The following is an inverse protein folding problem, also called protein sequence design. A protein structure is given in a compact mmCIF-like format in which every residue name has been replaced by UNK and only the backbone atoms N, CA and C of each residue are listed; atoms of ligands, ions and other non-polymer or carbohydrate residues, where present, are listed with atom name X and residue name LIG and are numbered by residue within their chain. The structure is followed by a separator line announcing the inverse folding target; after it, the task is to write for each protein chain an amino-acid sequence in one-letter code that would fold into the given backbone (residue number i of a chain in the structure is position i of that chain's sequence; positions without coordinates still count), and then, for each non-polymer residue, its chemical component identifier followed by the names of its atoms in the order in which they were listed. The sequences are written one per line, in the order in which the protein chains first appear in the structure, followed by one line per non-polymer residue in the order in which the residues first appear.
data_IF_229435463549
#
_entry.id   IF_229435463549
#
_cell.length_a   1.000
_cell.length_b   1.000
_cell.length_c   1.000
_cell.angle_alpha   90.00
_cell.angle_beta   90.00
_cell.angle_gamma   90.00
#
_symmetry.space_group_name_H-M   'P 1'
#
loop_
_entity.id
_entity.type
_entity.pdbx_description
1 polymer ?
#
# COMPACT_ATOMS: atom_id res chain seq x y z
N UNK A 1 -11.60 30.23 11.44
CA UNK A 1 -11.75 30.54 10.04
C UNK A 1 -10.93 31.56 9.28
N UNK A 2 -10.00 30.49 8.86
CA UNK A 2 -8.83 30.73 7.92
C UNK A 2 -9.14 29.78 6.86
N UNK A 3 -10.10 29.95 6.00
CA UNK A 3 -10.37 29.19 4.61
C UNK A 3 -9.31 29.77 3.73
N UNK A 4 -8.36 28.78 3.85
CA UNK A 4 -6.96 28.91 3.00
C UNK A 4 -7.20 28.12 1.75
N UNK A 5 -8.53 29.32 1.15
CA UNK A 5 -9.34 28.60 -0.15
C UNK A 5 -7.60 29.00 -1.21
N UNK A 6 -7.12 28.08 -1.45
CA UNK A 6 -6.10 28.43 -2.91
C UNK A 6 -6.18 28.49 -4.05
N UNK A 7 -6.38 30.46 -4.45
CA UNK A 7 -6.33 30.69 -5.48
C UNK A 7 -5.89 29.51 -6.48
N UNK A 8 -7.09 28.92 -7.76
CA UNK A 8 -6.30 28.40 -8.79
C UNK A 8 -6.54 27.26 -8.61
N UNK A 9 -6.59 26.40 -7.33
CA UNK A 9 -7.18 25.25 -7.57
C UNK A 9 -7.77 24.57 -8.53
N UNK A 10 -8.73 25.17 -8.58
CA UNK A 10 -10.03 24.68 -9.60
C UNK A 10 -9.52 24.80 -10.87
N UNK A 11 -8.39 25.69 -11.24
CA UNK A 11 -7.79 25.45 -12.83
C UNK A 11 -7.16 24.69 -12.74
N UNK A 12 -6.06 24.26 -11.69
CA UNK A 12 -5.03 23.06 -11.72
C UNK A 12 -6.14 21.70 -11.82
N UNK A 13 -7.20 22.02 -11.26
CA UNK A 13 -8.19 20.93 -11.51
C UNK A 13 -8.51 20.08 -13.06
N UNK A 14 -8.91 21.86 -13.64
CA UNK A 14 -9.16 21.60 -15.02
C UNK A 14 -8.13 21.09 -16.18
N UNK A 15 -6.77 21.54 -15.59
CA UNK A 15 -5.12 21.45 -16.26
C UNK A 15 -5.16 19.94 -16.31
N UNK A 16 -5.40 19.19 -15.50
CA UNK A 16 -5.02 17.70 -14.87
C UNK A 16 -5.94 16.80 -15.61
N UNK A 17 -7.24 17.58 -15.65
CA UNK A 17 -8.54 16.65 -15.83
C UNK A 17 -8.34 16.95 -17.84
N UNK A 18 -8.02 17.78 -18.52
CA UNK A 18 -8.76 18.43 -19.57
C UNK A 18 -7.15 19.04 -20.56
N UNK A 19 -5.94 19.54 -19.76
CA UNK A 19 -4.79 19.58 -20.65
C UNK A 19 -4.63 18.63 -21.16
N UNK A 20 -2.90 18.95 -21.81
CA UNK A 20 -2.06 18.21 -22.81
C UNK A 20 -1.71 17.24 -21.85
N UNK A 21 -0.89 15.95 -22.27
CA UNK A 21 -0.27 14.87 -21.13
C UNK A 21 0.94 15.77 -20.54
N UNK A 22 1.84 16.82 -21.55
CA UNK A 22 2.92 17.35 -20.70
C UNK A 22 2.02 18.18 -19.44
N UNK A 23 0.93 18.59 -19.84
CA UNK A 23 0.53 19.88 -18.80
C UNK A 23 0.29 19.15 -17.80
N UNK A 24 -0.75 18.53 -18.04
CA UNK A 24 -1.31 18.02 -16.95
C UNK A 24 0.13 17.07 -15.60
N UNK A 25 1.11 16.57 -16.65
CA UNK A 25 1.96 15.81 -15.88
C UNK A 25 2.61 16.98 -15.22
N UNK A 26 2.51 18.36 -15.29
CA UNK A 26 3.33 19.37 -14.62
C UNK A 26 2.48 19.79 -13.54
N UNK A 27 1.29 19.58 -13.94
CA UNK A 27 -0.12 20.30 -13.09
C UNK A 27 -0.17 18.56 -11.87
N UNK A 28 0.19 17.85 -12.30
CA UNK A 28 -0.22 16.97 -10.83
C UNK A 28 1.22 17.02 -9.91
N UNK A 29 2.27 17.20 -10.61
CA UNK A 29 3.46 17.31 -9.62
C UNK A 29 3.39 18.60 -9.23
N UNK A 30 2.62 20.00 -9.42
CA UNK A 30 2.86 20.67 -8.97
C UNK A 30 1.26 20.41 -7.85
N UNK A 31 0.59 19.82 -7.73
CA UNK A 31 -0.87 19.57 -7.33
C UNK A 31 -0.24 18.97 -5.71
N UNK A 32 0.52 17.41 -5.88
CA UNK A 32 1.02 16.65 -4.89
C UNK A 32 2.36 17.98 -4.08
N UNK A 33 3.18 18.49 -4.74
CA UNK A 33 4.22 19.54 -4.20
C UNK A 33 3.34 20.41 -3.23
N UNK A 34 2.25 20.60 -3.75
CA UNK A 34 1.67 21.74 -2.51
C UNK A 34 0.60 21.00 -1.22
N UNK A 35 0.48 19.53 -1.66
CA UNK A 35 -0.45 19.29 -0.22
C UNK A 35 0.95 17.96 0.33
N UNK A 36 2.10 17.92 0.28
CA UNK A 36 3.10 17.48 0.66
C UNK A 36 4.03 18.30 1.27
N UNK A 37 4.25 19.40 0.61
CA UNK A 37 4.94 20.13 1.24
C UNK A 37 4.47 21.28 1.95
N UNK A 38 3.87 20.82 3.33
CA UNK A 38 3.17 21.99 4.42
C UNK A 38 3.96 22.54 5.15
N UNK A 39 4.02 24.16 4.77
CA UNK A 39 4.41 25.19 5.46
C UNK A 39 4.10 24.75 7.72
N UNK A 40 4.94 25.43 8.19
CA UNK A 40 4.53 25.29 9.95
C UNK A 40 3.55 25.09 10.42
N UNK A 41 2.79 26.62 9.54
CA UNK A 41 1.58 26.57 9.99
C UNK A 41 0.17 25.98 9.57
N UNK A 42 0.20 25.10 8.45
CA UNK A 42 -0.62 23.95 7.79
C UNK A 42 -0.54 22.64 8.75
N UNK A 43 0.74 22.08 9.13
CA UNK A 43 1.38 20.71 9.69
C UNK A 43 0.33 20.42 10.75
N UNK A 44 -0.28 21.25 11.53
CA UNK A 44 -1.47 20.93 12.52
C UNK A 44 -2.84 20.66 12.09
N UNK A 45 -3.45 21.04 10.73
CA UNK A 45 -4.31 20.53 10.17
C UNK A 45 -3.75 19.63 8.85
N UNK A 46 -2.82 18.69 8.97
CA UNK A 46 -2.48 18.14 7.85
C UNK A 46 -3.30 16.75 7.63
N UNK A 47 -3.87 16.50 8.54
CA UNK A 47 -5.03 15.01 8.44
C UNK A 47 -6.06 15.69 7.36
N UNK A 48 -6.66 16.80 7.70
CA UNK A 48 -8.01 17.91 7.21
C UNK A 48 -7.51 17.73 5.36
N UNK A 49 -6.40 18.32 5.61
CA UNK A 49 -5.50 18.88 4.20
C UNK A 49 -5.57 17.31 3.15
N UNK A 50 -5.06 16.75 3.96
CA UNK A 50 -4.79 14.58 3.22
C UNK A 50 -6.13 14.29 2.96
N UNK A 51 -6.83 14.75 3.79
CA UNK A 51 -8.14 14.24 3.26
C UNK A 51 -9.14 14.84 2.48
N UNK A 52 -9.00 16.59 2.17
CA UNK A 52 -9.34 16.99 1.48
C UNK A 52 -9.08 16.27 -0.13
N UNK A 53 -7.68 16.53 -0.61
CA UNK A 53 -6.76 15.73 -1.61
C UNK A 53 -7.50 14.65 -2.05
N UNK A 54 -7.37 13.52 -1.18
CA UNK A 54 -7.99 12.03 -1.51
C UNK A 54 -9.60 12.30 -1.96
N UNK A 55 -10.41 12.50 -1.27
CA UNK A 55 -11.88 13.32 -1.42
C UNK A 55 -11.80 13.67 -2.61
N UNK A 56 -11.38 14.83 -2.63
CA UNK A 56 -11.43 15.54 -4.01
C UNK A 56 -11.20 14.70 -5.36
N UNK A 57 -9.93 13.84 -5.10
CA UNK A 57 -9.53 12.89 -6.28
C UNK A 57 -10.08 11.69 -6.43
N UNK A 58 -10.88 11.10 -5.15
CA UNK A 58 -12.01 10.37 -5.58
C UNK A 58 -12.77 10.42 -5.73
N UNK A 59 -13.75 11.40 -5.33
CA UNK A 59 -14.98 12.00 -6.37
C UNK A 59 -14.94 12.00 -7.93
N UNK A 60 -13.97 13.09 -8.11
CA UNK A 60 -13.48 12.91 -9.63
C UNK A 60 -13.12 11.47 -10.31
N UNK A 61 -12.68 10.75 -9.65
CA UNK A 61 -12.66 9.47 -10.49
C UNK A 61 -14.10 8.97 -10.84
N UNK A 62 -14.24 8.59 -9.12
CA UNK A 62 -15.92 8.29 -9.48
C UNK A 62 -16.91 9.02 -10.20
N UNK A 63 -16.90 10.36 -10.71
CA UNK A 63 -17.89 10.71 -11.66
C UNK A 63 -16.98 10.71 -13.05
N UNK A 64 -15.79 10.61 -13.13
CA UNK A 64 -15.34 9.71 -14.78
C UNK A 64 -15.85 8.42 -15.15
N UNK A 65 -15.50 7.78 -14.12
CA UNK A 65 -15.81 6.18 -13.98
C UNK A 65 -17.69 5.94 -14.33
N UNK A 66 -18.64 6.79 -13.35
CA UNK A 66 -19.64 6.82 -13.59
C UNK A 66 -20.80 7.53 -15.06
N UNK A 67 -19.91 8.63 -15.59
CA UNK A 67 -19.88 8.82 -16.74
C UNK A 67 -19.13 8.01 -17.57
N UNK A 68 -18.35 6.97 -17.84
CA UNK A 68 -17.79 6.15 -18.74
C UNK A 68 -19.19 4.91 -18.50
N UNK A 69 -19.23 4.74 -17.36
CA UNK A 69 -20.42 3.24 -17.32
C UNK A 69 -21.90 3.74 -17.92
N UNK A 70 -21.71 4.74 -17.50
CA UNK A 70 -23.27 5.27 -18.63
C UNK A 70 -23.46 5.11 -20.37
N UNK A 71 -22.30 5.70 -20.69
CA UNK A 71 -22.15 5.44 -21.93
C UNK A 71 -22.02 4.39 -22.23
N UNK A 72 -21.56 3.02 -21.68
CA UNK A 72 -21.27 1.59 -21.86
C UNK A 72 -22.77 1.05 -21.99
N UNK A 73 -23.57 1.58 -21.18
CA UNK A 73 -24.89 1.17 -20.42
C UNK A 73 -25.51 1.30 -21.74
N UNK A 74 -25.60 2.88 -22.21
CA UNK A 74 -26.43 3.33 -23.32
C UNK A 74 -26.14 2.77 -24.80
N UNK A 75 -24.30 2.02 -24.96
CA UNK A 75 -24.26 1.83 -26.25
C UNK A 75 -24.59 -0.03 -26.13
N UNK A 76 -24.87 -0.29 -25.19
CA UNK A 76 -25.12 -1.57 -25.17
C UNK A 76 -27.16 -1.92 -25.47
N UNK A 77 -27.86 -0.97 -24.99
CA UNK A 77 -29.12 -0.85 -25.13
C UNK A 77 -29.73 -0.07 -26.74
N UNK A 78 -28.94 0.24 -27.23
CA UNK A 78 -29.26 0.78 -28.68
C UNK A 78 -29.56 -0.33 -29.46
N UNK A 79 -30.82 0.15 -30.15
CA UNK A 79 -30.90 -0.78 -31.78
C UNK A 79 -30.51 -0.48 -32.72
N UNK A 80 -30.03 -1.46 -33.51
CA UNK A 80 -29.29 -1.18 -35.14
C UNK A 80 -29.54 0.04 -35.87
N UNK A 81 -31.12 0.20 -35.87
CA UNK A 81 -31.82 1.37 -36.59
C UNK A 81 -32.08 2.74 -35.96
N UNK A 82 -31.93 3.03 -34.96
CA UNK A 82 -31.60 4.31 -34.14
C UNK A 82 -30.59 4.64 -33.35
N UNK A 83 -29.04 4.59 -33.76
CA UNK A 83 -28.36 4.87 -32.88
C UNK A 83 -27.83 6.03 -32.51
N UNK A 84 -28.05 6.31 -31.52
CA UNK A 84 -27.79 8.30 -31.00
C UNK A 84 -26.85 8.27 -30.62
N UNK A 85 -25.73 7.36 -30.74
CA UNK A 85 -24.45 7.21 -30.26
C UNK A 85 -23.15 6.94 -31.30
N UNK A 86 -22.75 7.03 -32.11
CA UNK A 86 -22.37 7.15 -33.26
C UNK A 86 -20.66 5.72 -32.20
N UNK A 87 -20.05 4.82 -32.82
CA UNK A 87 -19.08 3.90 -32.29
C UNK A 87 -17.85 4.91 -32.01
N UNK A 88 -17.58 6.10 -33.19
CA UNK A 88 -16.63 6.83 -33.01
C UNK A 88 -17.06 7.57 -31.80
N UNK A 89 -17.68 8.24 -31.36
CA UNK A 89 -18.14 9.31 -29.97
C UNK A 89 -18.35 8.49 -28.48
N UNK A 90 -18.29 7.06 -28.97
CA UNK A 90 -17.91 6.41 -27.96
C UNK A 90 -16.34 6.06 -27.64
N UNK A 91 -16.27 6.09 -28.73
CA UNK A 91 -14.42 5.34 -28.51
C UNK A 91 -13.57 6.92 -28.26
N UNK A 92 -14.25 7.75 -28.53
CA UNK A 92 -13.65 9.25 -28.15
C UNK A 92 -13.89 9.49 -26.88
N UNK A 93 -15.40 9.14 -26.44
CA UNK A 93 -15.55 9.47 -24.77
C UNK A 93 -14.70 8.18 -23.72
N UNK A 94 -14.86 7.40 -23.85
CA UNK A 94 -13.84 6.03 -23.25
C UNK A 94 -12.56 6.43 -23.52
N UNK A 95 -12.03 6.89 -24.54
CA UNK A 95 -10.93 7.45 -24.26
C UNK A 95 -10.40 8.60 -23.60
N UNK A 96 -11.44 9.69 -23.44
CA UNK A 96 -11.24 11.06 -22.68
C UNK A 96 -11.25 10.58 -21.36
N UNK A 97 -12.41 9.46 -20.84
CA UNK A 97 -12.69 9.67 -19.49
C UNK A 97 -11.54 8.63 -19.12
N UNK A 98 -11.03 7.74 -19.50
CA UNK A 98 -9.88 6.31 -19.52
C UNK A 98 -8.44 7.42 -18.89
N UNK A 99 -8.51 8.54 -20.07
CA UNK A 99 -7.51 9.53 -19.49
C UNK A 99 -7.07 10.18 -18.22
N UNK A 100 -8.64 10.45 -18.03
CA UNK A 100 -8.69 11.68 -16.68
C UNK A 100 -8.50 10.15 -15.99
N UNK A 101 -9.14 9.32 -15.78
CA UNK A 101 -9.01 8.48 -14.47
C UNK A 101 -7.73 7.86 -14.56
N UNK A 102 -6.95 7.27 -15.98
CA UNK A 102 -5.32 7.57 -15.35
C UNK A 102 -4.39 8.34 -14.50
N UNK A 103 -4.77 9.69 -15.26
CA UNK A 103 -4.37 10.98 -14.61
C UNK A 103 -4.37 11.25 -13.16
N UNK A 104 -5.82 10.94 -12.26
CA UNK A 104 -6.09 11.44 -11.08
C UNK A 104 -5.50 9.71 -10.11
N UNK A 105 -5.40 8.53 -11.03
CA UNK A 105 -4.85 7.59 -10.64
C UNK A 105 -3.51 7.81 -10.01
N UNK A 106 -2.64 8.42 -11.12
CA UNK A 106 -1.35 8.39 -11.06
C UNK A 106 -1.04 9.82 -10.51
N UNK A 107 -1.62 11.26 -9.47
CA UNK A 107 -1.67 11.82 -8.85
C UNK A 107 -1.50 11.24 -7.42
N UNK A 108 -2.91 10.28 -7.33
CA UNK A 108 -2.65 9.67 -5.95
C UNK A 108 -1.43 8.70 -5.70
N UNK A 109 -0.99 7.90 -6.89
CA UNK A 109 0.40 7.33 -6.84
C UNK A 109 1.38 8.01 -6.17
N UNK A 110 1.59 9.23 -6.95
CA UNK A 110 2.71 9.95 -6.71
C UNK A 110 2.82 10.51 -5.37
N UNK A 111 1.57 11.05 -5.23
CA UNK A 111 1.03 11.88 -4.00
C UNK A 111 1.62 10.68 -2.59
N UNK A 112 0.86 9.44 -2.86
CA UNK A 112 1.08 8.54 -1.70
C UNK A 112 2.76 8.02 -1.63
N UNK A 113 3.33 7.64 -2.50
CA UNK A 113 5.03 7.62 -3.07
C UNK A 113 5.49 8.67 -2.17
N UNK A 114 5.48 9.88 -2.25
CA UNK A 114 6.13 10.80 -1.85
C UNK A 114 6.12 11.26 -0.73
N UNK A 115 4.50 11.19 0.21
CA UNK A 115 4.33 11.24 1.28
C UNK A 115 5.15 9.95 1.96
N UNK A 116 4.85 8.50 1.61
CA UNK A 116 5.59 8.11 2.30
C UNK A 116 7.65 7.45 2.05
N UNK A 117 7.81 8.27 1.16
CA UNK A 117 8.79 8.21 0.95
C UNK A 117 9.56 9.25 2.25
N UNK A 118 9.00 10.55 2.42
CA UNK A 118 9.48 11.47 3.55
C UNK A 118 9.38 10.51 4.75
N UNK A 119 8.24 9.79 5.52
CA UNK A 119 7.96 8.72 6.64
C UNK A 119 8.85 7.56 6.70
N UNK A 120 9.26 7.01 5.46
CA UNK A 120 9.92 6.09 5.80
C UNK A 120 11.63 6.11 5.86
N UNK A 121 12.00 7.66 6.03
CA UNK A 121 13.01 8.07 6.45
C UNK A 121 13.10 8.42 8.41
N UNK A 122 12.18 8.95 8.83
CA UNK A 122 11.50 9.48 10.06
C UNK A 122 10.97 8.08 11.07
N UNK A 123 9.55 7.64 10.46
CA UNK A 123 8.94 6.59 11.10
C UNK A 123 8.46 5.51 10.21
N UNK A 124 8.06 4.10 10.81
CA UNK A 124 7.22 2.98 10.45
C UNK A 124 5.85 3.55 9.93
N UNK A 125 5.12 3.21 9.09
CA UNK A 125 3.81 3.29 9.03
C UNK A 125 3.28 1.98 10.02
N UNK A 126 2.10 2.51 10.44
CA UNK A 126 0.87 1.46 10.91
C UNK A 126 0.73 -0.03 10.41
N UNK A 127 0.54 0.66 9.50
CA UNK A 127 -0.64 -0.69 7.87
C UNK A 127 0.49 -0.27 6.79
N UNK A 128 1.24 -1.33 6.54
CA UNK A 128 2.09 -1.11 5.77
C UNK A 128 1.18 -1.20 4.35
N UNK A 129 1.81 -1.14 3.26
CA UNK A 129 0.86 -0.93 1.72
C UNK A 129 1.38 -2.70 1.62
N UNK A 130 0.00 -2.78 0.74
CA UNK A 130 -0.22 -4.01 0.65
C UNK A 130 0.72 -5.03 -0.44
N UNK A 131 1.47 -4.12 -1.17
CA UNK A 131 2.65 -4.88 -2.16
C UNK A 131 4.11 -5.08 -1.11
N UNK A 132 3.93 -4.76 0.20
CA UNK A 132 5.21 -4.79 1.54
C UNK A 132 4.21 -5.54 2.32
N UNK A 133 3.35 -5.85 2.53
CA UNK A 133 2.81 -6.28 3.56
C UNK A 133 2.90 -7.86 4.11
N UNK A 134 3.68 -8.57 2.85
CA UNK A 134 3.83 -9.68 2.70
C UNK A 134 5.55 -10.02 2.65
N UNK A 135 6.08 -11.16 2.84
CA UNK A 135 7.33 -11.32 2.86
C UNK A 135 7.87 -11.55 1.97
N UNK A 136 9.07 -10.31 1.46
CA UNK A 136 9.57 -10.65 -0.07
C UNK A 136 10.79 -11.89 0.43
N UNK A 137 11.55 -11.85 -0.24
CA UNK A 137 12.68 -12.67 -1.00
C UNK A 137 13.51 -12.30 0.28
N UNK A 138 14.03 -13.57 0.97
CA UNK A 138 15.11 -13.42 2.28
C UNK A 138 16.35 -13.41 1.63
N UNK A 139 17.03 -12.94 2.62
CA UNK A 139 18.85 -12.74 2.62
C UNK A 139 19.03 -12.19 3.40
N UNK A 140 20.73 -12.11 4.04
CA UNK A 140 21.40 -11.66 4.62
C UNK A 140 22.29 -10.48 4.38
N UNK A 141 21.99 -9.27 5.43
CA UNK A 141 22.19 -8.25 4.94
C UNK A 141 23.38 -7.78 6.23
N UNK A 142 25.09 -8.17 5.77
CA UNK A 142 25.93 -7.70 6.26
C UNK A 142 26.17 -6.15 6.21
N UNK A 143 26.02 -5.58 8.14
CA UNK A 143 26.47 -4.81 8.53
C UNK A 143 27.40 -4.22 8.83
N UNK A 144 28.47 -3.15 8.18
CA UNK A 144 29.51 -2.74 8.29
C UNK A 144 29.80 -1.21 8.95
N UNK A 145 30.79 -1.00 10.22
CA UNK A 145 30.76 0.08 10.67
C UNK A 145 32.29 0.47 10.34
N UNK A 146 31.92 1.72 9.50
CA UNK A 146 33.67 2.11 9.24
C UNK A 146 34.10 3.01 10.47
N UNK A 147 35.35 2.81 10.81
CA UNK A 147 36.11 3.53 11.86
C UNK A 147 35.38 3.35 13.38
N UNK A 148 35.74 2.74 14.73
CA UNK A 148 35.91 2.93 15.35
C UNK A 148 36.97 2.65 16.33
N UNK A 149 37.60 3.20 16.70
CA UNK A 149 39.63 2.94 17.26
C UNK A 149 38.77 1.33 18.66
N UNK A 150 38.14 0.80 18.38
CA UNK A 150 37.65 -0.63 18.24
C UNK A 150 36.62 -1.23 17.46
N UNK A 151 37.38 -1.93 17.09
CA UNK A 151 36.45 -2.70 15.65
C UNK A 151 35.14 -3.02 15.82
N UNK A 152 33.92 -3.06 16.04
CA UNK A 152 32.90 -3.63 16.25
C UNK A 152 33.09 -4.45 14.98
N UNK A 153 32.44 -6.04 15.28
CA UNK A 153 32.43 -6.94 14.19
C UNK A 153 31.06 -6.28 13.34
N UNK A 154 31.65 -7.06 12.28
CA UNK A 154 29.97 -6.67 11.18
C UNK A 154 28.97 -7.53 11.16
N UNK A 155 27.51 -7.13 11.62
CA UNK A 155 26.48 -7.69 11.85
C UNK A 155 26.24 -8.18 10.97
N UNK A 156 25.79 -9.50 10.79
CA UNK A 156 24.78 -10.36 9.99
C UNK A 156 23.14 -9.73 10.89
N UNK A 157 22.42 -9.98 9.50
CA UNK A 157 20.97 -9.67 9.87
C UNK A 157 20.46 -10.55 8.97
N UNK A 158 18.91 -11.47 9.02
CA UNK A 158 18.15 -11.97 7.97
C UNK A 158 17.48 -10.84 8.34
N UNK A 159 16.99 -10.85 6.71
CA UNK A 159 16.29 -9.92 6.07
C UNK A 159 15.01 -10.34 5.39
N UNK A 160 13.97 -9.20 4.17
CA UNK A 160 13.78 -9.70 2.82
C UNK A 160 13.55 -8.38 2.32
N UNK A 161 13.29 -8.35 0.95
CA UNK A 161 13.38 -7.36 -0.04
C UNK A 161 11.60 -6.51 0.51
N UNK A 162 11.08 -7.19 0.76
CA UNK A 162 9.37 -6.04 1.32
C UNK A 162 9.91 -5.31 2.60
N UNK A 163 11.16 -5.47 3.38
CA UNK A 163 10.94 -4.87 4.98
C UNK A 163 11.14 -3.92 4.74
N UNK A 164 10.91 -2.58 5.75
CA UNK A 164 11.40 -1.17 5.88
C UNK A 164 12.70 -1.00 6.04
N UNK A 165 13.58 0.39 5.59
CA UNK A 165 14.55 0.70 5.95
C UNK A 165 14.02 0.73 7.67
N UNK A 166 13.49 1.44 8.17
CA UNK A 166 13.06 1.52 9.23
C UNK A 166 12.92 0.25 10.59
N UNK A 167 12.92 -0.59 9.83
CA UNK A 167 12.68 -1.51 10.83
C UNK A 167 13.86 -2.44 10.63
N UNK A 168 14.64 -2.20 9.96
CA UNK A 168 16.01 -2.92 9.42
C UNK A 168 17.22 -2.10 10.77
N UNK A 169 17.14 -0.63 10.44
CA UNK A 169 17.76 -0.11 11.18
C UNK A 169 17.16 0.10 12.52
N UNK A 170 15.84 -0.36 12.74
CA UNK A 170 15.44 -0.31 14.19
C UNK A 170 16.03 -1.86 14.83
N UNK A 171 16.24 -2.97 14.31
CA UNK A 171 16.79 -4.25 14.31
C UNK A 171 18.68 -4.00 14.64
N UNK A 172 19.52 -2.97 13.76
CA UNK A 172 20.85 -2.67 14.13
C UNK A 172 20.80 -2.13 15.20
N UNK A 173 19.98 -1.45 15.62
CA UNK A 173 19.73 -0.30 16.61
C UNK A 173 20.08 -1.21 18.25
N UNK A 174 18.60 -2.19 18.11
CA UNK A 174 18.90 -3.28 18.74
C UNK A 174 19.93 -4.03 19.30
N UNK A 175 20.51 -4.73 18.41
CA UNK A 175 21.58 -5.38 18.22
C UNK A 175 23.15 -4.80 18.91
N UNK A 176 23.23 -3.30 17.94
CA UNK A 176 24.62 -2.30 18.66
C UNK A 176 24.00 -2.26 19.89
N UNK A 177 23.01 -1.40 20.69
CA UNK A 177 22.64 -1.39 22.03
C UNK A 177 22.49 -2.56 23.09
N UNK A 178 22.41 -3.80 22.33
CA UNK A 178 22.65 -5.05 23.37
C UNK A 178 24.57 -5.18 23.74
N UNK A 179 25.08 -4.74 22.87
CA UNK A 179 26.46 -5.39 22.27
C UNK A 179 27.18 -4.28 23.47
N UNK A 180 26.93 -2.89 23.06
CA UNK A 180 27.66 -1.56 23.78
C UNK A 180 26.51 -0.69 24.64
N UNK A 181 26.74 -1.19 25.94
CA UNK A 181 25.75 -0.63 26.61
C UNK A 181 25.69 1.14 27.40
N UNK A 182 26.37 1.89 26.17
CA UNK A 182 26.57 3.17 26.53
C UNK A 182 26.79 4.03 25.48
N UNK A 183 25.95 3.96 24.06
CA UNK A 183 26.02 4.99 23.65
C UNK A 183 24.47 5.00 22.83
N UNK A 184 24.05 6.33 23.03
CA UNK A 184 23.03 6.66 22.00
C UNK A 184 23.24 7.43 20.72
N UNK A 185 22.86 6.40 19.85
CA UNK A 185 23.79 5.89 18.55
C UNK A 185 22.62 6.23 17.47
N UNK A 186 23.46 6.96 16.33
CA UNK A 186 22.49 7.67 15.45
C UNK A 186 22.72 6.64 14.16
N UNK A 187 22.28 5.31 13.95
CA UNK A 187 22.51 4.55 12.40
C UNK A 187 22.20 5.63 11.25
N UNK A 188 23.24 5.85 10.39
CA UNK A 188 23.41 6.59 8.62
C UNK A 188 23.29 5.24 8.18
N UNK A 189 22.28 4.86 7.39
CA UNK A 189 22.40 3.63 6.49
C UNK A 189 23.12 4.26 5.41
N UNK A 190 23.88 4.16 4.73
CA UNK A 190 24.78 4.47 4.00
C UNK A 190 24.37 2.91 2.90
N UNK A 191 23.05 2.87 2.20
CA UNK A 191 22.27 1.94 1.54
C UNK A 191 22.82 2.14 0.08
N UNK A 192 23.27 1.06 -1.11
CA UNK A 192 22.87 0.99 -2.21
C UNK A 192 21.87 0.98 -2.10
N UNK A 193 20.93 1.61 -2.27
CA UNK A 193 19.24 1.38 -2.32
C UNK A 193 18.49 0.58 -3.18
N UNK A 194 18.86 0.04 -4.16
CA UNK A 194 18.71 -0.53 -5.06
C UNK A 194 18.40 -2.26 -4.73
N UNK A 195 18.63 -2.50 -3.56
CA UNK A 195 18.58 -3.72 -3.02
C UNK A 195 17.29 -4.16 -2.47
N UNK A 196 17.20 -3.42 -1.20
CA UNK A 196 15.74 -2.89 -0.66
C UNK A 196 14.71 -1.82 -1.62
N UNK A 197 14.64 -1.58 -2.47
CA UNK A 197 14.03 -0.80 -3.28
C UNK A 197 13.42 -1.69 -4.53
N UNK A 198 13.46 -2.51 -4.75
CA UNK A 198 13.00 -3.24 -6.13
C UNK A 198 11.93 -3.81 -6.06
N UNK A 199 10.62 -2.89 -5.92
CA UNK A 199 9.49 -3.05 -6.44
C UNK A 199 8.38 -2.06 -6.23
N UNK A 200 8.88 -1.45 -7.13
CA UNK A 200 8.11 -0.61 -8.24
C UNK A 200 8.38 -0.85 -9.88
N UNK A 201 7.50 -0.94 -10.82
CA UNK A 201 7.39 -1.54 -11.78
C UNK A 201 8.18 -3.10 -11.92
N UNK A 202 6.51 -3.96 -12.71
CA UNK A 202 6.82 -4.86 -13.18
C UNK A 202 7.59 -5.63 -14.39
N UNK A 203 8.90 -5.79 -13.85
CA UNK A 203 9.79 -6.65 -14.72
C UNK A 203 10.16 -7.75 -13.86
N UNK A 204 10.07 -8.69 -13.54
CA UNK A 204 10.30 -10.08 -13.01
C UNK A 204 10.76 -11.27 -14.16
N UNK A 205 12.12 -11.01 -13.98
CA UNK A 205 13.17 -11.73 -14.36
C UNK A 205 13.25 -13.05 -13.60
N UNK A 206 12.93 -14.09 -13.68
CA UNK A 206 13.47 -14.93 -12.72
C UNK A 206 14.49 -15.80 -12.78
N UNK A 207 15.57 -14.94 -11.85
CA UNK A 207 17.26 -14.84 -12.01
C UNK A 207 17.31 -15.83 -10.31
N UNK A 208 17.68 -17.11 -10.65
CA UNK A 208 18.62 -18.10 -10.01
C UNK A 208 18.92 -18.04 -8.65
N UNK A 209 18.25 -18.37 -7.38
CA UNK A 209 19.04 -18.21 -5.86
C UNK A 209 20.89 -18.37 -6.57
N UNK A 210 21.09 -17.57 -6.04
CA UNK A 210 21.80 -17.14 -5.75
C UNK A 210 21.83 -16.34 -4.02
N UNK A 211 22.85 -16.88 -2.83
CA UNK A 211 22.30 -16.26 -1.62
C UNK A 211 22.90 -14.88 -2.36
N UNK A 212 22.01 -13.76 -2.07
CA UNK A 212 21.86 -12.69 -2.39
C UNK A 212 22.38 -12.56 -0.66
N UNK A 213 23.73 -11.90 -0.65
CA UNK A 213 24.17 -11.29 0.54
C UNK A 213 24.30 -9.85 0.21
N UNK A 214 23.44 -8.92 0.83
CA UNK A 214 23.33 -7.55 0.40
C UNK A 214 24.23 -6.77 1.94
N UNK A 215 25.06 -5.60 1.59
CA UNK A 215 26.45 -4.95 2.69
C UNK A 215 25.54 -3.45 2.34
N UNK A 216 25.33 -3.03 4.08
CA UNK A 216 24.74 -1.87 4.28
C UNK A 216 26.28 -1.53 5.43
N UNK A 217 26.52 0.25 4.74
CA UNK A 217 27.53 0.83 5.56
C UNK A 217 27.07 1.34 6.40
N UNK A 218 26.80 1.30 7.98
CA UNK A 218 26.63 2.18 9.19
C UNK A 218 27.47 2.83 10.13
N UNK A 219 27.20 3.98 10.05
CA UNK A 219 28.23 5.11 11.23
C UNK A 219 27.46 4.77 12.33
N UNK A 220 28.26 5.01 13.51
CA UNK A 220 27.90 5.48 14.78
C UNK A 220 27.87 6.38 15.14
N UNK A 221 27.61 7.49 15.42
CA UNK A 221 27.60 8.58 15.98
C UNK A 221 27.61 8.60 17.75
N UNK A 222 28.66 8.69 18.69
CA UNK A 222 28.14 8.98 19.92
C UNK A 222 27.91 10.35 20.19
N UNK A 223 26.81 10.50 21.21
CA UNK A 223 25.73 11.82 21.66
C UNK A 223 26.91 12.19 22.79
N UNK A 224 27.90 12.52 22.99
CA UNK A 224 28.35 13.19 24.30
C UNK A 224 28.10 14.70 24.75
N UNK A 225 27.12 13.48 25.47
CA UNK A 225 26.87 15.16 26.84
C UNK A 225 27.65 15.21 27.63
N UNK A 226 29.25 16.06 27.24
CA UNK A 226 30.24 16.32 27.79
C UNK A 226 30.65 17.68 27.46
N UNK A 227 30.34 18.33 29.02
CA UNK A 227 30.60 19.88 29.02
C UNK A 227 31.79 20.13 28.69
N UNK A 228 31.69 21.31 27.97
CA UNK A 228 32.62 22.14 27.71
C UNK A 228 32.10 23.33 26.91
N UNK A 229 31.90 24.77 27.64
CA UNK A 229 30.81 25.93 27.86
C UNK A 229 30.29 26.78 26.62
N UNK A 230 29.34 27.36 26.54
CA UNK A 230 29.42 28.64 26.28
C UNK A 230 27.29 28.68 26.89
N UNK A 231 27.16 29.48 27.19
CA UNK A 231 25.09 29.62 27.49
C UNK A 231 24.96 30.38 26.00
N UNK A 232 24.05 29.92 25.20
CA UNK A 232 23.12 30.59 24.23
C UNK A 232 22.18 29.94 24.20
N UNK A 233 20.52 30.34 25.27
CA UNK A 233 19.49 29.97 24.71
C UNK A 233 19.03 29.25 23.72
N UNK A 234 18.98 28.13 23.25
CA UNK A 234 17.93 28.01 22.15
C UNK A 234 16.97 26.91 22.98
N UNK A 235 15.81 27.16 22.72
CA UNK A 235 14.76 25.78 23.94
C UNK A 235 14.70 25.00 22.54
N UNK A 236 14.93 23.53 23.58
CA UNK A 236 14.44 22.64 22.93
C UNK A 236 13.24 22.46 23.33
N UNK A 237 12.36 22.73 21.98
CA UNK A 237 10.85 22.36 22.12
C UNK A 237 10.94 21.10 22.48
N UNK A 238 10.92 20.24 23.20
CA UNK A 238 10.28 18.54 23.18
C UNK A 238 9.14 18.51 22.67
N UNK A 239 8.57 18.62 21.65
CA UNK A 239 7.13 18.23 21.18
C UNK A 239 7.53 17.36 21.32
N UNK A 240 7.27 16.21 22.03
CA UNK A 240 6.85 14.89 22.11
C UNK A 240 5.71 14.73 21.15
N UNK A 241 5.99 14.81 19.63
CA UNK A 241 4.79 14.15 18.59
C UNK A 241 4.27 12.89 18.89
N UNK A 242 3.34 12.75 19.29
CA UNK A 242 1.95 11.94 19.24
C UNK A 242 2.74 11.37 17.97
N UNK A 243 2.82 9.82 17.58
CA UNK A 243 2.32 9.27 16.65
C UNK A 243 2.04 9.23 15.38
N UNK A 244 2.09 10.61 14.66
CA UNK A 244 1.62 10.74 13.49
C UNK A 244 0.41 9.93 12.42
N UNK A 245 -0.42 10.11 12.88
CA UNK A 245 -1.68 9.20 12.43
C UNK A 245 -0.81 9.57 11.01
N UNK A 246 -1.04 8.14 10.37
CA UNK A 246 -0.91 7.99 8.35
C UNK A 246 -2.41 8.59 8.74
N UNK A 247 -2.49 9.31 7.54
CA UNK A 247 -4.32 9.89 6.95
C UNK A 247 -5.33 9.03 7.22
N UNK A 248 -5.78 9.17 8.24
CA UNK A 248 -7.13 8.00 8.25
C UNK A 248 -8.26 8.04 7.33
N UNK A 249 -7.88 8.95 6.50
CA UNK A 249 -8.63 9.19 4.81
C UNK A 249 -8.94 7.30 3.95
N UNK A 250 -7.73 7.35 4.18
CA UNK A 250 -7.84 5.89 3.71
C UNK A 250 -8.87 5.07 3.78
N UNK A 251 -9.75 5.38 4.64
CA UNK A 251 -10.54 4.21 5.70
C UNK A 251 -11.96 5.03 4.92
N UNK A 252 -12.48 5.63 3.90
CA UNK A 252 -13.18 5.40 2.84
C UNK A 252 -13.14 3.61 2.89
N UNK A 253 -13.83 3.14 3.56
CA UNK A 253 -13.94 1.72 3.23
C UNK A 253 -14.09 0.72 1.91
N UNK A 254 -14.28 1.47 0.79
CA UNK A 254 -14.76 1.69 -0.69
C UNK A 254 -13.83 2.14 -1.55
N UNK A 255 -12.74 2.36 -1.23
CA UNK A 255 -11.60 3.02 -2.00
C UNK A 255 -10.83 1.78 -2.86
N UNK A 256 -10.46 0.71 -2.16
CA UNK A 256 -9.70 -0.60 -2.42
C UNK A 256 -11.35 -1.66 -3.38
N UNK A 257 -12.41 -1.60 -2.95
CA UNK A 257 -13.05 -2.34 -4.07
C UNK A 257 -13.42 -1.85 -5.19
N UNK A 258 -13.54 0.00 -5.22
CA UNK A 258 -13.64 0.81 -6.72
C UNK A 258 -12.39 0.50 -7.22
N UNK A 259 -11.52 0.56 -6.76
CA UNK A 259 -9.98 0.02 -7.55
C UNK A 259 -10.00 -0.78 -8.69
N UNK A 260 -10.44 -2.62 -7.33
CA UNK A 260 -10.69 -3.25 -8.12
C UNK A 260 -11.61 -3.30 -9.55
N UNK A 261 -12.88 -2.38 -8.96
CA UNK A 261 -13.86 -2.52 -10.40
C UNK A 261 -13.03 -1.70 -11.54
N UNK A 262 -12.41 -0.71 -11.38
CA UNK A 262 -11.49 -0.07 -11.96
C UNK A 262 -10.65 -0.48 -13.05
N UNK A 263 -9.95 -1.78 -12.49
CA UNK A 263 -9.02 -2.36 -13.28
C UNK A 263 -9.81 -3.54 -14.08
N UNK A 264 -10.82 -3.74 -13.75
CA UNK A 264 -11.85 -4.55 -14.29
C UNK A 264 -12.02 -4.10 -15.61
N UNK A 265 -12.64 -2.41 -15.08
CA UNK A 265 -13.09 -1.56 -16.27
C UNK A 265 -12.14 -1.63 -17.44
N UNK A 266 -10.70 -1.70 -17.03
CA UNK A 266 -9.69 -1.19 -17.91
C UNK A 266 -9.50 -2.25 -18.41
N UNK A 267 -9.42 -3.70 -18.12
CA UNK A 267 -9.55 -4.84 -18.73
C UNK A 267 -10.99 -5.10 -19.85
N UNK A 268 -12.03 -4.55 -19.62
CA UNK A 268 -12.92 -4.48 -20.22
C UNK A 268 -12.90 -4.03 -21.72
N UNK A 269 -12.08 -2.85 -21.42
CA UNK A 269 -11.88 -1.73 -22.22
C UNK A 269 -10.72 -1.59 -23.27
N UNK A 270 -10.00 -2.98 -23.25
CA UNK A 270 -8.67 -2.99 -22.73
C UNK A 270 -7.38 -2.35 -22.91
N UNK A 271 -8.10 -1.00 -21.85
CA UNK A 271 -6.66 0.03 -21.49
C UNK A 271 -5.86 -0.51 -20.68
N UNK A 272 -4.87 -1.14 -20.72
CA UNK A 272 -3.70 -1.80 -20.22
C UNK A 272 -3.09 -0.34 -18.96
N UNK A 273 -3.29 0.91 -19.24
CA UNK A 273 -2.73 1.49 -18.24
C UNK A 273 -3.44 2.01 -17.52
N UNK A 274 -5.25 2.05 -17.67
CA UNK A 274 -6.17 1.98 -16.83
C UNK A 274 -5.75 1.01 -15.59
N UNK A 275 -5.69 -0.20 -16.36
CA UNK A 275 -6.25 -1.43 -15.67
C UNK A 275 -4.52 -1.62 -14.22
N UNK A 276 -3.25 -1.07 -15.27
CA UNK A 276 -2.18 -1.30 -14.56
C UNK A 276 -2.18 -0.35 -13.18
N UNK A 277 -2.92 1.14 -13.36
CA UNK A 277 -2.60 1.83 -12.82
C UNK A 277 -3.86 1.91 -11.50
N UNK A 278 -4.70 1.00 -11.56
CA UNK A 278 -5.44 1.21 -10.31
C UNK A 278 -4.74 -0.38 -9.50
N UNK A 279 -4.15 -0.99 -10.16
CA UNK A 279 -3.72 -2.08 -9.74
C UNK A 279 -2.50 -1.60 -8.73
N UNK A 280 -1.35 -0.71 -9.61
CA UNK A 280 -0.26 0.15 -8.74
C UNK A 280 -0.40 0.71 -7.54
N UNK A 281 -2.20 2.11 -7.60
CA UNK A 281 -2.02 2.22 -6.48
C UNK A 281 -2.90 0.91 -5.05
N UNK A 282 -3.43 0.15 -5.47
CA UNK A 282 -3.78 -1.15 -4.40
C UNK A 282 -2.69 -1.47 -3.94
N UNK A 283 -1.71 -1.79 -4.65
CA UNK A 283 -0.46 -2.28 -3.96
C UNK A 283 0.55 -1.29 -2.99
N UNK A 284 -0.04 0.20 -3.26
CA UNK A 284 0.36 1.58 -2.43
C UNK A 284 -0.78 1.49 -0.83
N UNK A 285 -1.94 1.15 -1.41
CA UNK A 285 -2.33 1.14 0.21
C UNK A 285 -2.41 -0.12 1.05
N UNK A 286 -2.79 0.11 2.40
CA UNK A 286 -2.92 -0.93 3.13
C UNK A 286 -4.10 -1.64 2.35
N UNK A 287 -4.14 -3.46 3.28
CA UNK A 287 -5.16 -4.08 2.75
C UNK A 287 -6.46 -3.68 3.84
N UNK A 288 -7.29 -3.90 2.61
CA UNK A 288 -8.58 -3.23 2.93
C UNK A 288 -9.52 -4.12 4.57
N UNK A 289 -9.35 -3.58 5.44
CA UNK A 289 -10.28 -4.14 6.69
C UNK A 289 -10.89 -5.07 6.69
N UNK A 290 -12.10 -5.08 5.93
CA UNK A 290 -13.12 -6.07 5.59
C UNK A 290 -12.90 -6.99 4.78
N UNK A 291 -11.53 -6.81 3.81
CA UNK A 291 -11.29 -7.71 3.20
C UNK A 291 -10.47 -8.99 3.92
N UNK A 292 -9.82 -8.57 5.11
CA UNK A 292 -9.04 -9.24 6.20
C UNK A 292 -9.72 -9.77 6.77
N UNK A 293 -10.84 -9.04 7.15
CA UNK A 293 -12.11 -9.88 8.28
C UNK A 293 -12.89 -10.60 7.27
N UNK A 294 -13.78 -11.10 6.30
CA UNK A 294 -14.34 -11.66 5.15
C UNK A 294 -12.95 -13.28 5.25
N UNK A 295 -11.93 -12.98 5.08
CA UNK A 295 -10.66 -14.18 4.70
C UNK A 295 -10.82 -14.61 6.45
N UNK A 296 -10.47 -13.87 7.21
CA UNK A 296 -10.39 -14.36 8.38
C UNK A 296 -11.60 -15.27 8.70
N UNK A 297 -12.70 -14.42 8.91
CA UNK A 297 -14.28 -15.34 8.71
C UNK A 297 -14.35 -16.86 8.07
N UNK A 298 -14.34 -16.78 6.89
CA UNK A 298 -13.81 -17.80 6.25
C UNK A 298 -13.15 -18.80 6.16
N UNK A 299 -11.78 -18.52 6.71
CA UNK A 299 -10.93 -19.35 7.52
C UNK A 299 -11.53 -20.07 8.36
N UNK A 300 -12.42 -19.63 9.47
CA UNK A 300 -12.50 -20.10 10.66
C UNK A 300 -13.34 -21.41 10.60
N UNK A 301 -13.04 -22.72 11.82
CA UNK A 301 -13.41 -23.90 11.32
C UNK A 301 -15.05 -23.76 12.44
N UNK A 302 -16.37 -23.99 11.70
CA UNK A 302 -17.83 -24.09 12.42
C UNK A 302 -17.36 -24.78 13.98
N UNK A 303 -16.87 -23.88 14.95
CA UNK A 303 -17.19 -24.94 16.49
C UNK A 303 -18.61 -25.54 16.45
N UNK A 304 -18.97 -26.45 15.54
CA UNK A 304 -20.04 -27.65 15.78
C UNK A 304 -19.60 -27.93 17.30
N UNK A 305 -20.14 -27.23 18.03
CA UNK A 305 -20.39 -27.79 19.58
C UNK A 305 -21.07 -28.93 19.03
N UNK A 306 -20.83 -30.62 19.16
CA UNK A 306 -21.45 -31.59 18.98
C UNK A 306 -22.17 -31.64 20.60
N UNK A 307 -23.52 -31.08 20.61
CA UNK A 307 -24.19 -31.17 21.49
C UNK A 307 -25.62 -31.63 20.96
N UNK A 308 -25.77 -32.98 20.66
CA UNK A 308 -26.76 -33.63 20.50
C UNK A 308 -26.51 -35.07 19.85
N UNK A 309 -26.35 -36.20 20.73
CA UNK A 309 -25.84 -37.34 19.81
C UNK A 309 -28.07 -37.51 20.07
N UNK A 310 -28.02 -37.85 17.99
CA UNK A 310 -29.26 -38.61 17.61
C UNK A 310 -28.94 -39.35 16.15
N UNK A 311 -28.28 -40.44 16.37
CA UNK A 311 -29.20 -41.74 15.44
C UNK A 311 -29.64 -41.29 14.62
N UNK A 312 -29.37 -40.81 13.01
CA UNK A 312 -30.05 -41.90 11.88
C UNK A 312 -29.40 -41.89 10.55
N UNK A 313 -29.53 -43.27 10.53
CA UNK A 313 -28.09 -43.30 9.32
C UNK A 313 -28.93 -43.50 8.01
N UNK A 314 -28.84 -42.95 7.34
CA UNK A 314 -29.10 -43.84 5.47
C UNK A 314 -28.03 -42.22 4.63
N UNK A 315 -28.05 -43.10 3.58
CA UNK A 315 -28.05 -43.00 2.11
C UNK A 315 -26.71 -41.87 1.66
N UNK A 316 -25.53 -42.87 0.83
CA UNK A 316 -24.51 -42.84 0.13
C UNK A 316 -24.75 -41.94 -0.94
N UNK A 317 -24.52 -40.58 -1.20
CA UNK A 317 -24.78 -39.92 -2.52
C UNK A 317 -23.29 -38.98 -2.46
N UNK A 318 -22.54 -39.72 -3.76
CA UNK A 318 -20.88 -39.18 -3.31
C UNK A 318 -21.12 -37.41 -3.55
N UNK A 319 -19.93 -36.94 -2.30
CA UNK A 319 -20.07 -35.32 -1.94
C UNK A 319 -19.69 -34.68 -3.03
N UNK A 320 -20.16 -33.85 -3.69
CA UNK A 320 -20.13 -32.99 -4.62
C UNK A 320 -20.08 -31.87 -3.19
N UNK A 321 -18.87 -32.02 -2.67
CA UNK A 321 -18.45 -31.09 -1.34
C UNK A 321 -18.81 -29.76 -2.43
N UNK A 322 -19.83 -28.93 -1.25
CA UNK A 322 -19.89 -27.53 -1.89
C UNK A 322 -18.42 -26.67 -1.15
N UNK A 323 -18.24 -25.79 -2.38
CA UNK A 323 -16.89 -25.05 -1.91
C UNK A 323 -16.59 -24.51 -1.03
N UNK A 324 -15.93 -24.97 0.33
CA UNK A 324 -15.53 -24.02 1.40
C UNK A 324 -15.31 -22.82 1.49
N UNK A 325 -16.68 -22.08 2.16
CA UNK A 325 -16.57 -20.80 2.52
C UNK A 325 -15.31 -19.80 1.92
N UNK A 326 -14.13 -19.99 2.21
CA UNK A 326 -12.97 -19.35 1.34
C UNK A 326 -12.79 -19.58 0.56
N UNK A 327 -13.14 -20.75 -0.11
CA UNK A 327 -13.05 -20.88 -1.66
C UNK A 327 -13.88 -19.87 -2.16
N UNK A 328 -15.36 -20.36 -1.77
CA UNK A 328 -16.10 -18.82 -1.87
C UNK A 328 -15.95 -17.48 -2.48
N UNK A 329 -15.09 -17.26 -1.79
CA UNK A 329 -14.54 -15.79 -1.63
C UNK A 329 -13.66 -15.44 -3.19
N UNK A 330 -13.35 -16.74 -3.81
CA UNK A 330 -11.96 -16.66 -4.62
C UNK A 330 -13.05 -16.85 -5.60
N UNK A 331 -13.89 -17.80 -5.42
CA UNK A 331 -15.42 -18.42 -6.80
C UNK A 331 -15.78 -17.21 -7.35
N UNK A 332 -16.76 -16.03 -6.55
CA UNK A 332 -17.94 -15.44 -7.25
C UNK A 332 -17.15 -14.24 -7.26
N UNK A 333 -15.80 -13.70 -7.21
CA UNK A 333 -15.40 -12.56 -7.18
C UNK A 333 -14.90 -12.37 -8.83
N UNK A 334 -14.63 -10.85 -8.95
CA UNK A 334 -14.29 -10.64 -10.81
C UNK A 334 -12.56 -10.86 -10.37
N UNK A 335 -11.94 -10.91 -11.62
CA UNK A 335 -10.45 -10.96 -11.85
C UNK A 335 -9.62 -10.19 -11.05
N UNK A 336 -9.90 -8.99 -11.14
CA UNK A 336 -9.40 -8.12 -10.71
C UNK A 336 -9.33 -8.32 -8.70
N UNK A 337 -10.58 -8.37 -8.38
CA UNK A 337 -10.83 -8.75 -6.61
C UNK A 337 -10.29 -9.74 -6.40
N UNK A 338 -10.36 -11.78 -7.13
CA UNK A 338 -9.38 -12.29 -6.84
C UNK A 338 -8.31 -12.14 -6.55
N UNK A 339 -7.17 -11.24 -7.70
CA UNK A 339 -6.09 -11.01 -7.48
C UNK A 339 -5.87 -10.42 -6.09
N UNK A 340 -6.45 -9.37 -5.81
CA UNK A 340 -6.36 -8.54 -4.87
C UNK A 340 -6.89 -9.10 -3.51
N UNK A 341 -7.69 -10.60 -3.43
CA UNK A 341 -8.19 -11.51 -2.11
C UNK A 341 -6.68 -12.27 -1.86
N UNK A 342 -6.56 -12.85 -3.12
CA UNK A 342 -4.72 -13.79 -3.11
C UNK A 342 -3.64 -12.78 -2.93
N UNK A 343 -3.44 -11.43 -3.14
CA UNK A 343 -2.43 -10.49 -2.34
C UNK A 343 -2.33 -10.15 -0.90
N UNK A 344 -3.53 -10.37 -0.23
CA UNK A 344 -4.10 -9.71 0.94
C UNK A 344 -3.90 -11.25 1.72
N UNK A 345 -4.84 -12.57 1.39
CA UNK A 345 -4.23 -13.73 1.93
C UNK A 345 -3.06 -13.95 2.18
N UNK A 346 -2.15 -13.61 1.17
CA UNK A 346 -0.66 -14.11 1.16
C UNK A 346 0.03 -13.05 2.44
N UNK A 347 -0.05 -11.93 2.47
CA UNK A 347 -0.10 -11.32 3.58
C UNK A 347 -0.25 -11.40 4.94
N UNK A 348 -1.32 -11.82 5.10
CA UNK A 348 -1.53 -12.81 6.17
C UNK A 348 -0.77 -14.31 6.55
N UNK A 349 -0.44 -14.80 5.46
CA UNK A 349 0.00 -16.32 5.74
C UNK A 349 1.89 -15.68 6.08
N UNK A 350 1.68 -14.75 5.41
CA UNK A 350 3.17 -14.66 5.32
C UNK A 350 3.64 -13.09 5.80
N UNK A 351 3.32 -12.58 7.19
CA UNK A 351 3.25 -11.40 6.89
C UNK A 351 4.89 -10.68 7.05
N UNK A 352 5.29 -9.80 6.33
CA UNK A 352 6.45 -8.89 6.35
C UNK A 352 6.95 -8.51 7.59
N UNK A 353 6.13 -7.70 8.50
CA UNK A 353 6.39 -7.87 10.10
C UNK A 353 6.74 -9.31 10.79
N UNK A 354 7.38 -9.48 11.67
CA UNK A 354 8.11 -10.33 12.69
C UNK A 354 7.07 -10.52 13.29
N UNK A 355 6.32 -9.30 14.10
CA UNK A 355 4.99 -9.44 15.18
C UNK A 355 3.62 -10.11 14.33
N UNK A 356 3.33 -10.95 14.56
CA UNK A 356 1.93 -11.62 13.88
C UNK A 356 1.10 -10.97 14.79
N UNK A 357 -0.42 -10.32 14.13
CA UNK A 357 -1.01 -9.89 14.86
C UNK A 357 -2.26 -10.88 15.13
N UNK A 358 -3.27 -10.80 15.80
CA UNK A 358 -3.78 -11.87 16.58
C UNK A 358 -5.02 -12.71 14.87
N UNK A 359 -5.75 -11.47 14.19
CA UNK A 359 -6.23 -11.73 12.89
C UNK A 359 -4.86 -12.60 12.06
N UNK A 360 -3.42 -12.40 11.79
CA UNK A 360 -2.80 -12.77 11.07
C UNK A 360 -2.58 -14.62 11.81
N UNK A 361 -2.80 -14.73 13.05
CA UNK A 361 -2.53 -16.20 13.67
C UNK A 361 -3.52 -16.96 13.45
N UNK A 362 -4.56 -16.32 13.65
CA UNK A 362 -6.19 -16.78 13.38
C UNK A 362 -6.50 -17.43 12.19
N UNK A 363 -5.93 -16.39 10.89
CA UNK A 363 -6.29 -16.98 9.69
C UNK A 363 -5.34 -17.89 8.98
N UNK A 364 -4.02 -18.07 9.30
CA UNK A 364 -3.27 -19.17 9.68
C UNK A 364 -3.31 -20.31 9.75
N UNK A 365 -3.97 -20.20 11.13
CA UNK A 365 -4.40 -21.74 12.01
C UNK A 365 -5.43 -21.98 11.29
N UNK A 366 -6.73 -21.48 10.75
CA UNK A 366 -7.55 -21.57 10.39
C UNK A 366 -7.65 -21.64 8.51
N UNK A 367 -6.46 -21.63 8.17
CA UNK A 367 -5.89 -21.98 6.78
C UNK A 367 -5.39 -22.99 6.78
N UNK A 368 -4.57 -23.76 7.70
CA UNK A 368 -3.58 -24.54 7.70
C UNK A 368 -4.90 -26.29 7.93
N UNK A 369 -5.82 -25.65 8.62
CA UNK A 369 -6.64 -26.95 9.78
C UNK A 369 -7.89 -26.93 8.31
N UNK A 370 -8.04 -26.07 7.12
CA UNK A 370 -8.75 -26.42 6.33
C UNK A 370 -7.97 -26.95 5.17
N UNK A 371 -6.99 -27.28 5.06
CA UNK A 371 -6.16 -27.59 4.21
C UNK A 371 -5.63 -26.54 2.98
N UNK A 372 -5.43 -25.42 2.89
CA UNK A 372 -5.37 -24.30 2.36
C UNK A 372 -6.69 -24.29 1.54
N UNK A 373 -6.32 -23.41 0.09
CA UNK A 373 -7.46 -23.18 -0.98
C UNK A 373 -7.07 -24.00 -1.94
N UNK A 374 -7.93 -25.22 -2.63
CA UNK A 374 -7.94 -26.11 -3.78
C UNK A 374 -8.00 -25.28 -4.83
N UNK A 375 -6.59 -25.30 -5.29
CA UNK A 375 -6.43 -24.96 -7.01
C UNK A 375 -7.26 -25.65 -8.29
#
# INVERSE_FOLDING_TARGET
MNDVGLIGLDYLWRVILFGSDPVAEKAIHLLKETYTSLGPRLVNNQVEIHEDLIGSCSDRLRASHDTLRAYIIQQQQQQPHEALVTEKDFANRSRQETTRMCRLLKLLQEYVNDYDCEFQMREERTLLPLGRAHRGKCFTLVVRFPNQGRQPEDIEIWTHSNETLATVRRRIMARVKSTNQTAALSATAGVNASLIQSQVVGHQQPTVQQQQSGMLTAKLSQSNTAVAGSPDSSSDSSTGGSPQHAPSSYQDKRINPFLCQLADLGSQLQHAQLRDAARNLLRQLPADPQAIERLVAASQIPLVVSSSPTVTSSEETGPIQSPSELESIFIAASPSTILYHLEVAYSLLMPANLSASEKTSEFQLGFILRGGIPL
#
